data_IF_328105152132
#
_entry.id   IF_328105152132
#
_cell.length_a   1.000
_cell.length_b   1.000
_cell.length_c   1.000
_cell.angle_alpha   90.00
_cell.angle_beta   90.00
_cell.angle_gamma   90.00
#
_symmetry.space_group_name_H-M   'P 1'
#
loop_
_entity.id
_entity.type
_entity.pdbx_description
1 polymer ?
#
# COMPACT_ATOMS: atom_id res chain seq x y z
N UNK A 1 -37.98 -33.45 -49.32
CA UNK A 1 -36.54 -33.02 -48.99
C UNK A 1 -36.83 -32.09 -48.44
N UNK A 2 -36.63 -32.45 -46.78
CA UNK A 2 -36.39 -31.74 -45.79
C UNK A 2 -35.77 -32.29 -44.98
N UNK A 3 -35.03 -31.17 -43.91
CA UNK A 3 -34.35 -31.66 -42.93
C UNK A 3 -32.87 -32.43 -42.86
N UNK A 4 -31.82 -31.58 -42.59
CA UNK A 4 -30.62 -31.72 -42.25
C UNK A 4 -29.91 -30.28 -41.65
N UNK A 5 -30.30 -28.98 -41.73
CA UNK A 5 -29.45 -27.76 -41.04
C UNK A 5 -29.56 -27.84 -39.83
N UNK A 6 -30.76 -28.25 -39.63
CA UNK A 6 -31.11 -27.99 -37.79
C UNK A 6 -30.45 -28.29 -36.79
N UNK A 7 -29.64 -29.45 -37.30
CA UNK A 7 -28.89 -30.32 -36.16
C UNK A 7 -27.39 -30.06 -35.74
N UNK A 8 -27.24 -29.34 -37.08
CA UNK A 8 -25.65 -29.35 -36.88
C UNK A 8 -25.49 -27.94 -35.60
N UNK A 9 -26.31 -26.50 -35.89
CA UNK A 9 -26.10 -25.43 -34.91
C UNK A 9 -26.26 -25.66 -33.52
N UNK A 10 -27.00 -26.87 -32.99
CA UNK A 10 -27.45 -27.30 -31.68
C UNK A 10 -26.15 -27.99 -31.02
N UNK A 11 -25.15 -28.71 -32.28
CA UNK A 11 -23.88 -29.09 -31.44
C UNK A 11 -22.97 -28.00 -31.05
N UNK A 12 -22.89 -26.85 -32.28
CA UNK A 12 -22.25 -25.88 -32.13
C UNK A 12 -22.45 -24.71 -30.92
N UNK A 13 -23.67 -24.96 -30.20
CA UNK A 13 -24.16 -23.95 -28.86
C UNK A 13 -23.66 -25.07 -27.89
N UNK A 14 -23.35 -26.28 -27.81
CA UNK A 14 -22.92 -26.97 -26.36
C UNK A 14 -21.60 -27.14 -26.33
N UNK A 15 -21.41 -26.59 -27.48
CA UNK A 15 -19.42 -26.77 -26.95
C UNK A 15 -19.20 -25.67 -26.56
N UNK A 16 -19.38 -24.52 -26.41
CA UNK A 16 -19.38 -23.47 -25.71
C UNK A 16 -19.39 -23.19 -24.06
N UNK A 17 -20.21 -24.04 -23.64
CA UNK A 17 -20.28 -24.73 -22.65
C UNK A 17 -19.37 -25.32 -21.51
N UNK A 18 -18.52 -25.93 -22.23
CA UNK A 18 -17.49 -26.65 -21.59
C UNK A 18 -15.71 -26.14 -21.80
N UNK A 19 -16.44 -24.87 -20.31
CA UNK A 19 -15.07 -24.20 -20.13
C UNK A 19 -14.02 -25.16 -19.17
N UNK A 20 -13.26 -26.01 -19.64
CA UNK A 20 -12.56 -26.64 -19.10
C UNK A 20 -11.35 -25.68 -17.63
N UNK A 21 -12.26 -25.58 -17.01
CA UNK A 21 -11.15 -24.91 -15.48
C UNK A 21 -10.14 -26.05 -15.24
N UNK A 22 -8.98 -25.54 -15.79
CA UNK A 22 -7.88 -26.65 -15.36
C UNK A 22 -8.04 -25.89 -14.05
N UNK A 23 -8.20 -26.81 -13.47
CA UNK A 23 -8.02 -26.65 -11.72
C UNK A 23 -6.76 -27.62 -11.58
N UNK A 24 -5.14 -26.54 -11.20
CA UNK A 24 -3.98 -27.46 -10.93
C UNK A 24 -4.28 -28.09 -10.06
N UNK A 25 -4.25 -29.70 -9.73
CA UNK A 25 -4.38 -30.20 -8.76
C UNK A 25 -3.37 -30.26 -8.17
N UNK A 26 -3.15 -28.97 -6.68
CA UNK A 26 -2.74 -28.36 -5.92
C UNK A 26 -2.98 -29.41 -4.66
N UNK A 27 -2.36 -30.35 -3.91
CA UNK A 27 -2.10 -30.79 -2.78
C UNK A 27 -3.26 -30.08 -1.57
N UNK A 28 -4.22 -30.83 -1.48
CA UNK A 28 -4.99 -30.10 -0.14
C UNK A 28 -4.24 -30.63 1.21
N UNK A 29 -3.09 -29.12 1.52
CA UNK A 29 -3.16 -29.29 2.86
C UNK A 29 -4.69 -28.25 3.46
N UNK A 30 -5.38 -29.16 4.83
CA UNK A 30 -6.70 -28.76 4.71
C UNK A 30 -6.67 -27.11 5.00
N UNK A 31 -7.80 -27.10 4.70
CA UNK A 31 -8.35 -26.00 4.34
C UNK A 31 -8.48 -25.18 5.66
N UNK A 32 -7.68 -24.04 5.93
CA UNK A 32 -7.40 -23.07 6.83
C UNK A 32 -8.75 -22.27 6.82
N UNK A 33 -9.28 -22.07 7.81
CA UNK A 33 -10.68 -21.16 8.46
C UNK A 33 -9.94 -20.11 9.24
N UNK A 34 -10.42 -19.03 8.74
CA UNK A 34 -9.82 -17.43 9.76
C UNK A 34 -10.89 -16.63 10.03
N UNK A 35 -10.82 -16.54 11.18
CA UNK A 35 -11.49 -16.39 12.00
C UNK A 35 -11.04 -14.87 12.71
N UNK A 36 -11.52 -13.76 12.49
CA UNK A 36 -11.39 -12.34 12.82
C UNK A 36 -10.00 -12.08 12.62
N UNK A 37 -10.16 -11.93 11.26
CA UNK A 37 -8.10 -12.13 10.41
C UNK A 37 -8.06 -10.99 11.03
N UNK A 38 -6.29 -11.12 11.09
CA UNK A 38 -5.79 -9.57 10.73
C UNK A 38 -4.55 -9.76 9.92
N UNK A 39 -4.51 -8.45 9.17
CA UNK A 39 -3.51 -8.38 8.04
C UNK A 39 -2.22 -7.88 8.48
N UNK A 40 -0.97 -8.06 8.17
CA UNK A 40 -0.16 -7.27 8.89
C UNK A 40 0.73 -6.92 7.49
N UNK A 41 0.98 -5.81 7.26
CA UNK A 41 1.47 -5.70 6.02
C UNK A 41 3.20 -4.25 6.30
N UNK A 42 4.08 -4.73 5.02
CA UNK A 42 5.11 -3.99 5.60
C UNK A 42 5.38 -3.00 3.94
N UNK A 43 5.56 -2.15 3.57
CA UNK A 43 5.56 -0.74 2.56
C UNK A 43 6.39 0.33 2.68
N UNK A 44 6.74 0.64 1.57
CA UNK A 44 6.87 2.18 1.10
C UNK A 44 5.93 3.14 1.30
N UNK A 45 5.77 3.97 2.59
CA UNK A 45 4.57 5.00 2.61
C UNK A 45 4.56 5.53 1.80
N UNK A 46 3.21 6.01 1.44
CA UNK A 46 2.58 7.10 0.71
C UNK A 46 3.23 8.88 1.03
N UNK A 47 3.27 9.51 0.71
CA UNK A 47 3.57 10.73 0.92
C UNK A 47 2.72 11.75 1.82
N UNK A 48 1.45 11.54 1.04
CA UNK A 48 0.02 11.46 1.73
C UNK A 48 0.07 11.39 3.34
N UNK A 49 0.72 10.08 3.68
CA UNK A 49 0.36 9.52 5.10
C UNK A 49 1.76 9.80 5.99
N UNK A 50 2.32 10.61 5.57
CA UNK A 50 3.24 11.06 6.43
C UNK A 50 3.30 12.94 6.37
N UNK A 51 4.15 13.56 7.49
CA UNK A 51 3.97 14.64 7.51
C UNK A 51 5.16 15.66 8.09
N UNK A 52 5.57 16.99 7.54
CA UNK A 52 6.65 17.30 7.46
C UNK A 52 6.69 18.07 9.23
N UNK A 53 8.13 18.27 9.72
CA UNK A 53 8.42 19.39 10.75
C UNK A 53 7.60 20.47 10.92
N UNK A 54 7.70 21.09 12.32
CA UNK A 54 6.97 22.34 12.33
C UNK A 54 8.01 23.26 11.48
N UNK A 55 8.77 23.43 11.89
CA UNK A 55 10.00 24.36 10.99
C UNK A 55 10.03 24.26 9.46
N UNK A 56 9.04 23.20 8.68
CA UNK A 56 9.39 22.85 7.28
C UNK A 56 9.21 23.84 6.27
N UNK A 57 8.56 24.77 6.64
CA UNK A 57 7.57 25.88 5.86
C UNK A 57 8.77 26.92 5.98
N UNK A 58 9.92 27.16 6.66
CA UNK A 58 11.15 27.72 7.20
C UNK A 58 12.16 27.57 6.87
N UNK A 59 12.01 26.50 6.27
CA UNK A 59 13.71 25.49 5.98
C UNK A 59 13.33 24.75 4.71
N UNK A 60 12.08 25.16 4.26
CA UNK A 60 12.03 24.49 2.83
C UNK A 60 12.04 23.36 2.62
N UNK A 61 11.77 22.65 3.67
CA UNK A 61 12.21 20.97 4.04
C UNK A 61 10.89 19.73 3.68
N UNK A 62 9.64 20.60 3.08
CA UNK A 62 8.64 19.48 3.09
C UNK A 62 8.73 18.98 1.71
N UNK A 63 8.02 17.64 1.87
CA UNK A 63 8.12 17.16 0.00
C UNK A 63 6.47 17.86 -0.25
N UNK A 64 6.31 17.15 -1.34
CA UNK A 64 5.57 17.56 -1.77
C UNK A 64 3.86 16.33 -2.05
N UNK A 65 3.06 16.27 -1.41
CA UNK A 65 1.47 15.90 -1.05
C UNK A 65 1.56 15.46 0.20
N UNK A 66 2.57 15.86 0.85
CA UNK A 66 2.50 15.64 2.84
C UNK A 66 1.43 15.99 3.06
N UNK A 67 0.80 15.33 4.24
CA UNK A 67 -0.19 15.81 4.98
C UNK A 67 0.27 17.60 6.08
N UNK A 68 -0.48 18.56 6.23
CA UNK A 68 -0.36 19.62 6.96
C UNK A 68 0.50 19.06 8.63
N UNK A 69 -0.27 17.99 9.43
CA UNK A 69 0.02 17.50 10.54
C UNK A 69 -0.44 16.00 10.75
N UNK A 70 0.48 15.75 11.71
CA UNK A 70 0.39 14.09 12.30
C UNK A 70 -0.44 14.02 11.97
N UNK A 71 -1.87 14.05 12.84
CA UNK A 71 -3.20 13.53 13.01
C UNK A 71 -4.24 13.70 11.63
N UNK A 72 -3.58 14.46 10.43
CA UNK A 72 -3.96 14.70 9.24
C UNK A 72 -3.50 13.26 8.74
N UNK A 73 -2.06 13.14 8.91
CA UNK A 73 -1.07 11.94 8.22
C UNK A 73 -1.85 10.70 8.48
N UNK A 74 -2.68 10.62 9.94
CA UNK A 74 -2.56 9.54 10.45
C UNK A 74 -4.23 9.11 10.04
N UNK A 75 -5.05 10.37 9.60
CA UNK A 75 -6.45 10.07 9.16
C UNK A 75 -6.39 9.51 7.82
N UNK A 76 -5.49 9.94 6.89
CA UNK A 76 -5.36 9.97 5.13
C UNK A 76 -5.38 8.21 5.53
N UNK A 77 -4.03 7.90 6.60
CA UNK A 77 -3.75 6.46 6.26
C UNK A 77 -4.62 5.48 6.98
N UNK A 78 -5.20 5.51 7.81
CA UNK A 78 -6.47 5.10 8.27
C UNK A 78 -7.72 5.17 7.13
N UNK A 79 -8.07 6.21 7.10
CA UNK A 79 -9.31 5.97 5.72
C UNK A 79 -8.89 5.28 4.61
N UNK A 80 -7.50 5.36 3.85
CA UNK A 80 -7.15 4.59 3.27
C UNK A 80 -7.20 3.20 3.28
N UNK A 81 -6.54 2.72 3.77
CA UNK A 81 -6.70 1.02 4.69
C UNK A 81 -7.92 0.78 4.38
N UNK A 82 -8.67 1.53 5.75
CA UNK A 82 -10.63 1.32 5.59
C UNK A 82 -11.02 1.00 4.27
N UNK A 83 -10.90 1.92 3.74
CA UNK A 83 -11.61 2.12 2.07
C UNK A 83 -11.06 1.23 1.75
N UNK A 84 -10.44 1.11 1.77
CA UNK A 84 -9.31 -0.30 0.49
C UNK A 84 -10.12 -1.48 0.87
N UNK A 85 -9.97 -1.79 2.47
CA UNK A 85 -10.51 -3.61 2.70
C UNK A 85 -11.90 -3.50 2.36
N UNK A 86 -12.86 -2.31 2.66
CA UNK A 86 -13.70 -2.23 2.46
C UNK A 86 -14.76 -2.47 0.73
N UNK A 87 -14.11 -2.14 0.16
CA UNK A 87 -13.82 -2.09 -1.05
C UNK A 87 -13.31 -3.69 -1.77
N UNK A 88 -12.42 -4.29 -1.21
CA UNK A 88 -11.69 -5.58 -1.33
C UNK A 88 -12.45 -6.49 -1.38
N UNK A 89 -13.69 -6.42 0.13
CA UNK A 89 -14.60 -7.27 0.55
C UNK A 89 -16.12 -6.92 0.28
N UNK A 90 -15.83 -5.77 -0.77
CA UNK A 90 -17.36 -5.81 -1.53
C UNK A 90 -17.15 -6.21 -3.01
N UNK A 91 -16.38 -6.61 -3.28
CA UNK A 91 -15.23 -6.63 -4.40
C UNK A 91 -15.83 -8.89 -4.77
N UNK A 92 -15.63 -9.16 -3.26
CA UNK A 92 -15.20 -10.62 -2.90
C UNK A 92 -16.82 -11.01 -2.46
N UNK A 93 -18.19 -10.37 -2.86
CA UNK A 93 -19.54 -10.13 -2.37
C UNK A 93 -19.64 -10.35 -0.89
N UNK A 94 -18.84 -9.78 -0.16
CA UNK A 94 -19.24 -10.04 1.25
C UNK A 94 -19.56 -8.38 1.29
N UNK A 95 -20.77 -8.50 2.55
CA UNK A 95 -21.16 -7.09 3.07
C UNK A 95 -19.95 -6.47 3.97
N UNK A 96 -19.14 -5.67 3.62
CA UNK A 96 -18.27 -4.88 4.99
C UNK A 96 -19.05 -4.48 6.16
N UNK A 97 -20.29 -3.82 5.84
CA UNK A 97 -21.23 -3.13 6.87
C UNK A 97 -21.78 -4.03 7.82
N UNK A 98 -20.99 -5.81 7.97
CA UNK A 98 -21.69 -6.57 8.95
C UNK A 98 -20.01 -7.03 9.96
N UNK A 99 -18.95 -6.68 9.34
CA UNK A 99 -17.67 -6.32 9.90
C UNK A 99 -17.58 -4.75 10.81
N UNK A 100 -16.36 -5.38 11.23
CA UNK A 100 -15.46 -4.26 12.45
C UNK A 100 -14.07 -4.15 12.24
N UNK A 101 -14.08 -2.98 11.01
CA UNK A 101 -12.54 -3.02 9.94
C UNK A 101 -12.00 -1.93 11.08
N UNK A 102 -10.92 -2.56 11.93
CA UNK A 102 -10.06 -1.59 12.23
C UNK A 102 -8.58 -1.57 11.75
N UNK A 103 -8.06 -0.29 11.46
CA UNK A 103 -6.57 0.24 10.71
C UNK A 103 -5.45 0.70 11.78
N UNK A 104 -4.96 0.20 11.65
CA UNK A 104 -3.46 1.24 12.47
C UNK A 104 -2.79 1.03 11.90
N UNK A 105 -1.57 2.56 11.78
CA UNK A 105 -0.69 2.61 11.25
C UNK A 105 0.03 4.05 11.96
N UNK A 106 1.17 3.87 12.12
CA UNK A 106 1.37 5.23 12.75
C UNK A 106 2.49 6.00 11.83
N UNK A 107 1.88 7.51 11.16
CA UNK A 107 1.97 8.77 10.25
C UNK A 107 3.54 8.79 10.97
N UNK A 108 4.52 8.59 10.07
CA UNK A 108 6.24 9.46 10.44
C UNK A 108 6.48 10.81 9.72
N UNK A 109 7.03 11.38 10.56
CA UNK A 109 7.78 12.52 10.26
C UNK A 109 8.39 12.48 9.50
N UNK A 110 8.90 13.33 8.04
CA UNK A 110 9.55 12.78 6.92
C UNK A 110 9.71 14.26 6.49
N UNK A 111 10.64 13.98 5.84
CA UNK A 111 11.44 15.84 5.27
C UNK A 111 12.32 15.68 4.41
N UNK A 112 12.22 16.66 3.21
CA UNK A 112 13.64 17.09 2.51
C UNK A 112 14.97 17.70 3.25
N UNK A 113 15.84 17.33 2.22
CA UNK A 113 17.21 17.80 3.07
C UNK A 113 16.56 19.44 3.13
N UNK A 114 17.56 20.12 4.47
CA UNK A 114 17.61 21.31 4.66
C UNK A 114 18.44 22.02 3.78
N UNK A 115 17.98 23.01 3.41
CA UNK A 115 18.49 23.80 2.84
C UNK A 115 19.73 25.48 3.69
N UNK A 116 20.82 25.20 3.20
CA UNK A 116 21.89 26.07 3.81
C UNK A 116 21.41 27.69 3.57
N UNK A 117 20.66 28.16 2.78
CA UNK A 117 20.18 29.50 2.52
C UNK A 117 19.09 30.06 3.60
N UNK A 118 18.91 28.92 4.22
CA UNK A 118 17.43 28.73 5.28
C UNK A 118 17.52 29.02 6.90
N UNK A 119 18.66 28.38 6.66
CA UNK A 119 19.39 28.83 8.50
C UNK A 119 20.30 27.79 9.02
N UNK A 120 20.23 27.46 10.12
CA UNK A 120 20.55 26.17 10.79
C UNK A 120 20.02 25.21 10.90
N UNK A 121 19.74 24.22 10.37
CA UNK A 121 19.18 22.94 10.81
C UNK A 121 19.46 22.02 11.63
N UNK A 122 19.11 21.82 12.59
CA UNK A 122 19.40 20.25 13.38
C UNK A 122 18.98 19.19 12.69
N UNK A 123 18.08 19.07 11.64
CA UNK A 123 18.09 18.12 11.15
C UNK A 123 18.56 18.32 9.44
N UNK A 124 19.68 16.93 9.67
CA UNK A 124 20.83 16.97 8.38
C UNK A 124 20.12 15.54 7.58
N UNK A 125 19.78 14.70 8.22
CA UNK A 125 19.26 13.57 6.88
C UNK A 125 18.09 13.89 6.73
N UNK A 126 17.94 13.03 5.99
CA UNK A 126 16.37 13.33 5.05
C UNK A 126 16.01 12.12 4.15
N UNK A 127 14.58 12.07 3.63
CA UNK A 127 13.95 11.45 3.15
C UNK A 127 14.09 11.31 1.74
N UNK A 128 13.92 10.40 1.07
CA UNK A 128 13.70 10.17 -0.86
C UNK A 128 12.51 9.97 -1.03
N UNK A 129 12.14 10.34 -2.18
CA UNK A 129 10.50 10.03 -2.80
C UNK A 129 11.11 9.27 -3.89
N UNK A 130 10.81 7.93 -4.17
CA UNK A 130 10.33 7.69 -5.78
C UNK A 130 8.81 7.75 -6.12
N UNK A 131 8.60 9.16 -7.12
CA UNK A 131 6.72 9.09 -7.21
C UNK A 131 6.51 9.54 -6.06
N UNK A 132 5.20 9.35 -5.67
CA UNK A 132 4.33 9.78 -4.61
C UNK A 132 4.81 8.93 -3.15
N UNK A 133 6.16 8.26 -3.21
CA UNK A 133 6.38 7.07 -1.79
C UNK A 133 7.13 7.34 -1.47
N UNK A 134 7.75 7.36 -0.05
CA UNK A 134 8.86 7.61 0.82
C UNK A 134 9.35 6.46 0.56
N UNK A 135 10.74 6.27 -0.18
CA UNK A 135 11.18 5.06 -0.22
C UNK A 135 13.30 4.78 0.87
N UNK A 136 13.45 5.71 0.80
CA UNK A 136 14.90 6.07 1.86
C UNK A 136 14.68 7.04 2.76
N UNK A 137 15.46 6.86 4.08
CA UNK A 137 16.17 7.36 4.93
C UNK A 137 17.79 7.99 5.00
N UNK A 138 17.91 8.87 4.44
CA UNK A 138 19.31 8.87 3.99
C UNK A 138 20.06 9.95 5.15
N UNK A 139 21.01 9.56 5.87
CA UNK A 139 22.03 9.95 7.13
C UNK A 139 23.49 10.19 6.76
N UNK A 140 23.89 10.69 7.40
CA UNK A 140 25.84 10.80 7.73
C UNK A 140 26.09 12.46 6.68
N UNK A 141 25.45 13.35 6.01
CA UNK A 141 25.54 14.47 5.95
C UNK A 141 25.84 15.04 7.53
N UNK A 142 26.72 16.12 7.38
CA UNK A 142 27.45 16.85 8.32
C UNK A 142 27.12 18.39 8.65
N UNK A 143 26.52 18.64 7.68
CA UNK A 143 26.47 20.00 7.10
C UNK A 143 24.85 20.39 6.05
N UNK A 144 23.98 21.43 6.55
CA UNK A 144 22.67 21.77 5.57
C UNK A 144 23.66 21.64 3.84
N UNK A 145 22.49 21.18 2.93
CA UNK A 145 22.98 21.45 1.80
C UNK A 145 22.63 22.71 1.37
N UNK A 146 23.68 22.67 -0.42
CA UNK A 146 22.91 23.75 -1.16
C UNK A 146 21.55 23.58 -2.02
N UNK A 147 20.60 24.37 -2.44
CA UNK A 147 19.55 24.16 -2.96
C UNK A 147 19.53 23.09 -3.97
N UNK A 148 20.91 23.14 -4.58
CA UNK A 148 21.30 22.75 -6.08
C UNK A 148 21.55 21.31 -5.84
N UNK A 149 22.22 21.00 -4.89
CA UNK A 149 22.72 19.81 -4.07
C UNK A 149 21.61 19.12 -3.72
N UNK A 150 20.31 19.60 -2.47
CA UNK A 150 19.35 18.83 -2.20
C UNK A 150 18.93 18.55 -3.34
N UNK A 151 18.28 19.29 -4.59
CA UNK A 151 18.02 18.54 -5.78
C UNK A 151 18.88 17.30 -6.45
N UNK A 152 19.77 17.72 -6.90
CA UNK A 152 20.89 16.80 -7.13
C UNK A 152 21.57 15.73 -6.54
N UNK A 153 20.47 15.51 -5.27
CA UNK A 153 21.04 14.65 -3.85
C UNK A 153 22.36 14.18 -3.97
N UNK A 154 23.49 15.53 -4.53
CA UNK A 154 25.18 15.35 -4.22
C UNK A 154 25.64 15.88 -3.01
N UNK A 155 26.14 15.03 -2.66
CA UNK A 155 26.35 15.52 -1.07
C UNK A 155 28.35 14.83 -1.01
N UNK A 156 28.82 16.02 -0.34
CA UNK A 156 30.54 15.78 -0.75
C UNK A 156 30.66 14.72 0.89
N UNK A 157 30.57 13.44 0.85
CA UNK A 157 31.03 12.49 1.92
C UNK A 157 30.01 11.63 2.03
N UNK A 158 30.55 10.26 3.01
CA UNK A 158 29.96 8.94 3.11
C UNK A 158 28.16 9.30 3.26
N UNK A 159 26.97 9.30 2.51
CA UNK A 159 25.71 9.25 2.72
C UNK A 159 25.70 7.42 2.95
N UNK A 160 24.75 7.40 4.24
CA UNK A 160 24.06 5.70 4.17
C UNK A 160 22.67 6.25 3.55
N UNK A 161 22.23 5.60 2.85
CA UNK A 161 20.67 5.30 2.63
C UNK A 161 20.57 4.18 3.05
N UNK A 162 19.02 4.07 3.71
CA UNK A 162 18.59 3.07 4.33
C UNK A 162 17.27 3.23 4.01
N UNK A 163 16.73 1.68 3.07
CA UNK A 163 15.06 1.46 2.89
C UNK A 163 13.94 1.71 4.59
N UNK A 164 13.20 3.08 3.92
CA UNK A 164 12.17 3.06 5.12
C UNK A 164 10.92 2.30 4.73
N UNK A 165 11.03 1.34 5.58
CA UNK A 165 10.04 0.81 5.23
C UNK A 165 9.01 0.46 6.81
N UNK A 166 7.72 0.80 6.83
CA UNK A 166 6.71 0.77 7.34
C UNK A 166 5.66 -0.12 7.59
N UNK A 167 5.08 -0.22 8.58
CA UNK A 167 4.29 -1.49 9.20
C UNK A 167 2.95 -0.92 9.30
N UNK A 168 2.03 -1.67 8.73
CA UNK A 168 0.55 -1.45 9.09
C UNK A 168 -0.01 -2.58 9.25
N UNK A 169 -1.61 -2.39 10.45
CA UNK A 169 -2.02 -3.50 10.59
C UNK A 169 -3.75 -3.62 10.46
N UNK A 170 -4.56 -4.08 9.56
CA UNK A 170 -5.79 -4.07 9.78
C UNK A 170 -6.21 -5.62 10.20
N UNK A 171 -7.72 -5.44 11.06
CA UNK A 171 -8.37 -6.36 12.11
C UNK A 171 -9.37 -5.95 11.89
N UNK A 172 -10.07 -7.21 11.15
CA UNK A 172 -11.55 -7.41 10.61
C UNK A 172 -12.76 -8.15 11.45
N UNK A 173 -13.16 -7.84 12.60
CA UNK A 173 -14.00 -8.56 13.46
C UNK A 173 -15.28 -8.83 12.93
N UNK A 174 -15.49 -9.98 13.29
CA UNK A 174 -16.89 -10.67 12.70
C UNK A 174 -16.73 -11.53 11.29
N UNK A 175 -15.14 -11.48 10.47
CA UNK A 175 -15.16 -12.18 9.26
C UNK A 175 -14.76 -13.29 9.86
N UNK A 176 -15.19 -14.85 8.78
CA UNK A 176 -15.29 -15.89 8.74
C UNK A 176 -15.05 -16.61 7.53
N UNK A 177 -13.73 -16.78 7.05
CA UNK A 177 -13.45 -17.30 5.46
C UNK A 177 -12.60 -18.41 5.93
N UNK A 178 -12.60 -18.78 4.50
CA UNK A 178 -11.15 -20.00 4.24
C UNK A 178 -9.83 -19.20 3.43
N UNK A 179 -9.04 -19.53 3.17
CA UNK A 179 -8.25 -19.42 2.60
C UNK A 179 -8.16 -19.29 1.05
N UNK A 180 -8.91 -19.58 0.51
CA UNK A 180 -9.46 -19.42 -1.02
C UNK A 180 -9.95 -17.68 -0.58
N UNK A 181 -10.60 -17.34 -0.09
CA UNK A 181 -11.32 -16.64 -0.18
C UNK A 181 -10.50 -15.16 0.56
N UNK A 182 -9.86 -15.46 1.74
CA UNK A 182 -8.43 -14.81 2.45
C UNK A 182 -8.05 -14.07 1.17
N UNK A 183 -7.39 -15.06 0.42
CA UNK A 183 -6.31 -14.84 -0.58
C UNK A 183 -7.12 -13.93 -1.70
N UNK A 184 -8.16 -14.04 -1.61
CA UNK A 184 -8.82 -12.93 -2.51
C UNK A 184 -9.41 -11.56 -2.29
N UNK A 185 -9.20 -11.59 -1.60
CA UNK A 185 -9.47 -10.49 -0.71
C UNK A 185 -8.28 -9.45 -0.12
N UNK A 186 -7.30 -10.70 0.26
CA UNK A 186 -6.06 -9.83 0.24
C UNK A 186 -5.70 -9.48 -1.37
N UNK A 187 -6.07 -10.15 -2.15
CA UNK A 187 -4.96 -9.42 -3.55
C UNK A 187 -5.92 -8.23 -4.22
N UNK A 188 -7.18 -8.46 -4.03
CA UNK A 188 -8.64 -6.61 -3.85
C UNK A 188 -7.76 -5.82 -3.30
N UNK A 189 -7.21 -6.23 -1.81
CA UNK A 189 -7.12 -4.92 -0.97
C UNK A 189 -5.56 -4.38 -0.99
N UNK A 190 -4.63 -4.96 -1.74
CA UNK A 190 -3.12 -4.58 -2.19
C UNK A 190 -3.50 -3.89 -3.34
N UNK A 191 -3.99 -4.45 -4.38
CA UNK A 191 -4.27 -3.77 -5.77
C UNK A 191 -5.21 -2.70 -5.18
N UNK A 192 -6.06 -2.55 -4.31
CA UNK A 192 -6.68 -1.24 -4.08
C UNK A 192 -6.06 -0.28 -3.59
N UNK A 193 -5.04 -0.28 -2.97
CA UNK A 193 -3.59 0.18 -2.43
C UNK A 193 -2.95 0.69 -3.17
N UNK A 194 -2.03 -0.12 -4.16
CA UNK A 194 -1.13 -0.28 -4.70
C UNK A 194 -1.65 0.95 -5.73
N UNK A 195 -2.72 1.23 -6.46
CA UNK A 195 -2.99 1.01 -7.98
C UNK A 195 -3.88 2.60 -7.80
N UNK A 196 -4.63 2.60 -6.02
CA UNK A 196 -5.87 3.84 -5.81
C UNK A 196 -4.41 5.10 -4.96
N UNK A 197 -3.86 4.81 -4.01
CA UNK A 197 -2.98 4.81 -3.22
C UNK A 197 -1.55 5.34 -3.17
N UNK A 198 -0.79 5.03 -4.09
CA UNK A 198 0.78 4.07 -4.89
C UNK A 198 1.11 3.69 -3.59
N UNK A 199 0.91 2.74 -2.74
CA UNK A 199 1.43 1.74 -1.91
C UNK A 199 2.06 1.17 -2.48
N UNK A 200 4.02 0.94 -1.81
CA UNK A 200 4.46 -0.23 -2.57
C UNK A 200 4.83 -1.09 -1.74
N UNK A 201 4.42 -2.31 -2.12
CA UNK A 201 4.59 -3.67 -0.71
C UNK A 201 5.85 -4.03 -0.84
N UNK A 202 6.91 -4.21 0.10
CA UNK A 202 7.91 -5.09 0.02
C UNK A 202 7.99 -6.36 0.26
N UNK A 203 6.82 -6.69 0.67
CA UNK A 203 6.50 -8.43 1.13
C UNK A 203 5.45 -8.45 1.00
N UNK A 204 4.61 -9.53 0.68
CA UNK A 204 3.49 -10.00 0.76
C UNK A 204 2.71 -10.21 2.27
N UNK A 205 1.48 -9.19 2.43
CA UNK A 205 0.79 -9.62 3.81
C UNK A 205 0.61 -10.42 4.15
N UNK A 206 0.85 -10.69 5.40
CA UNK A 206 0.52 -11.96 6.62
C UNK A 206 -0.78 -12.04 6.80
N UNK A 207 -1.42 -13.07 7.40
CA UNK A 207 -2.53 -13.16 7.98
C UNK A 207 -2.69 -13.97 9.50
N UNK A 208 -2.89 -13.24 10.63
CA UNK A 208 -2.84 -14.03 11.96
C UNK A 208 -4.64 -14.12 12.22
#
# INVERSE_FOLDING_TARGET
>A
MYQSKGRLYTIIFLVTLFRNSYECSGSYGGTQNYQNPTVNMKFFTPTAWTYPPSDATTMLSYLLGQASTQTQAQNNAVTDLTSAMTSALTENELNAGLYKITATYTAPLVYDCAKSSTGTSTLLDWYEVEGDVVTKHVTGATQALTGANCISKTVQGTLTKTDFILDARISIEGLTVNTIQMTQILNAFMAQLSFGKGVKFTENPTIN
#
